data_IF_063382509147
#
_entry.id   IF_063382509147
#
_cell.length_a   1.000
_cell.length_b   1.000
_cell.length_c   1.000
_cell.angle_alpha   90.00
_cell.angle_beta   90.00
_cell.angle_gamma   90.00
#
_symmetry.space_group_name_H-M   'P 1'
#
loop_
_entity.id
_entity.type
_entity.pdbx_description
1 polymer ?
#
# COMPACT_ATOMS: atom_id res chain seq x y z
N UNK A 1 3.97 0.96 -49.96
CA UNK A 1 3.68 1.83 -48.25
C UNK A 1 4.65 1.02 -47.50
N UNK A 2 5.95 1.69 -47.00
CA UNK A 2 5.69 2.54 -45.97
C UNK A 2 5.67 2.02 -44.46
N UNK A 3 6.14 2.12 -43.42
CA UNK A 3 7.91 2.35 -42.81
C UNK A 3 7.92 1.98 -41.74
N UNK A 4 9.02 1.22 -41.70
CA UNK A 4 10.25 1.44 -41.01
C UNK A 4 10.09 1.47 -39.32
N UNK A 5 11.19 0.37 -38.87
CA UNK A 5 11.38 -0.02 -37.44
C UNK A 5 12.26 1.56 -36.93
N UNK A 6 11.66 1.86 -36.26
CA UNK A 6 12.21 2.79 -35.27
C UNK A 6 12.29 2.78 -33.77
N UNK A 7 12.51 1.84 -33.09
CA UNK A 7 12.67 0.95 -31.81
C UNK A 7 13.47 2.51 -31.39
N UNK A 8 12.87 3.72 -30.92
CA UNK A 8 13.25 5.37 -30.33
C UNK A 8 13.01 5.10 -28.90
N UNK A 9 14.37 4.04 -28.19
CA UNK A 9 14.64 4.13 -26.72
C UNK A 9 14.99 5.44 -26.50
N UNK A 10 14.06 6.55 -25.85
CA UNK A 10 14.50 7.32 -24.74
C UNK A 10 13.84 6.79 -23.58
N UNK A 11 15.07 5.85 -23.00
CA UNK A 11 15.13 5.93 -21.53
C UNK A 11 15.42 7.23 -20.97
N UNK A 12 14.19 7.80 -20.61
CA UNK A 12 13.67 8.22 -19.57
C UNK A 12 13.72 7.89 -18.15
N UNK A 13 14.93 6.97 -17.65
CA UNK A 13 14.84 7.05 -16.45
C UNK A 13 15.11 8.34 -15.55
N UNK A 14 13.93 8.41 -14.74
CA UNK A 14 14.41 9.21 -13.66
C UNK A 14 13.50 9.34 -12.10
N UNK A 15 13.89 8.47 -11.47
CA UNK A 15 13.15 8.69 -10.13
C UNK A 15 13.51 7.44 -9.43
N UNK A 16 14.88 6.74 -8.61
CA UNK A 16 14.82 5.76 -7.86
C UNK A 16 13.65 6.19 -6.87
N UNK A 17 12.52 4.79 -6.94
CA UNK A 17 11.95 4.71 -6.01
C UNK A 17 11.27 3.15 -6.22
N UNK A 18 11.69 2.11 -4.73
CA UNK A 18 11.19 0.67 -5.20
C UNK A 18 9.24 0.50 -4.63
N UNK A 19 8.86 1.71 -5.60
CA UNK A 19 7.12 1.08 -5.74
C UNK A 19 7.40 -0.18 -6.82
N UNK A 20 6.92 -0.83 -6.24
CA UNK A 20 6.40 -1.94 -7.57
C UNK A 20 5.34 -1.97 -7.98
N UNK A 21 5.26 -0.84 -9.38
CA UNK A 21 4.22 -0.99 -10.75
C UNK A 21 4.39 -2.20 -11.17
N UNK A 22 3.55 -2.82 -11.84
CA UNK A 22 3.21 -3.51 -12.51
C UNK A 22 3.99 -3.78 -13.45
N UNK A 23 5.01 -3.94 -13.91
CA UNK A 23 5.32 -3.77 -15.79
C UNK A 23 4.48 -3.22 -16.58
N UNK A 24 3.44 -4.32 -16.48
CA UNK A 24 2.67 -4.32 -17.24
C UNK A 24 0.58 -3.22 -17.12
N UNK A 25 0.76 -2.92 -16.15
CA UNK A 25 -0.55 -2.07 -15.54
C UNK A 25 -1.59 -3.37 -16.18
N UNK A 26 -1.66 -4.57 -15.24
CA UNK A 26 -2.64 -5.63 -15.40
C UNK A 26 -3.62 -5.45 -14.24
N UNK A 27 -2.95 -5.00 -13.03
CA UNK A 27 -3.82 -5.13 -11.94
C UNK A 27 -5.06 -3.70 -11.49
N UNK A 28 -5.57 -2.95 -11.51
CA UNK A 28 -6.01 -1.48 -10.99
C UNK A 28 -6.51 -2.35 -9.43
N UNK A 29 -5.75 -0.92 -8.77
CA UNK A 29 -6.07 -1.46 -7.06
C UNK A 29 -6.89 -0.23 -6.68
N UNK A 30 -7.84 -0.36 -6.06
CA UNK A 30 -8.60 0.96 -5.65
C UNK A 30 -8.62 0.68 -3.86
N UNK A 31 -8.46 1.93 -3.23
CA UNK A 31 -8.50 2.09 -1.99
C UNK A 31 -10.40 2.49 -1.74
N UNK A 32 -10.63 1.71 -0.96
CA UNK A 32 -12.10 1.72 -0.12
C UNK A 32 -12.33 2.31 1.27
N UNK A 33 -12.53 3.00 1.61
CA UNK A 33 -12.95 3.22 3.52
C UNK A 33 -13.94 2.06 3.61
N UNK A 34 -13.67 1.21 4.95
CA UNK A 34 -14.55 0.18 4.90
C UNK A 34 -15.33 1.45 6.26
N UNK A 35 -17.04 0.92 6.27
CA UNK A 35 -17.96 1.41 6.61
C UNK A 35 -17.90 1.60 8.39
N UNK A 36 -16.54 0.66 8.70
CA UNK A 36 -16.64 0.48 10.40
C UNK A 36 -15.46 1.44 10.60
N UNK A 37 -15.04 1.95 10.35
CA UNK A 37 -13.87 2.66 10.60
C UNK A 37 -14.37 3.91 11.27
N UNK A 38 -14.31 4.46 12.60
CA UNK A 38 -13.95 5.68 12.76
C UNK A 38 -13.13 6.59 12.63
N UNK A 39 -13.39 8.39 12.33
CA UNK A 39 -12.45 9.02 11.92
C UNK A 39 -11.24 9.25 13.25
N UNK A 40 -11.64 8.66 13.89
CA UNK A 40 -10.56 8.61 15.22
C UNK A 40 -10.22 7.25 15.71
N UNK A 41 -9.13 6.79 16.28
CA UNK A 41 -9.18 5.99 17.45
C UNK A 41 -10.01 6.02 18.70
N UNK A 42 -10.78 5.03 18.90
CA UNK A 42 -11.54 4.89 19.78
C UNK A 42 -11.87 3.88 20.66
N UNK A 43 -11.39 3.75 21.81
CA UNK A 43 -12.03 2.91 23.00
C UNK A 43 -13.31 1.78 23.24
N UNK A 44 -13.71 1.36 22.83
CA UNK A 44 -15.03 0.61 22.41
C UNK A 44 -15.08 -0.39 23.85
N UNK A 45 -16.05 -0.03 24.62
CA UNK A 45 -16.43 -1.51 25.86
C UNK A 45 -15.94 -3.24 25.05
N UNK A 46 -15.61 -2.56 23.60
CA UNK A 46 -15.51 -3.97 22.45
C UNK A 46 -13.75 -4.29 21.70
N UNK A 47 -12.90 -3.49 22.73
CA UNK A 47 -11.90 -3.30 22.07
C UNK A 47 -11.38 -1.46 21.62
N UNK A 48 -9.85 -1.54 21.21
CA UNK A 48 -9.79 -0.08 20.55
C UNK A 48 -10.12 -0.09 18.85
N UNK A 49 -10.93 0.94 17.99
CA UNK A 49 -11.09 0.71 17.10
C UNK A 49 -10.16 1.84 16.55
N UNK A 50 -9.21 1.36 15.56
CA UNK A 50 -8.55 1.57 14.42
C UNK A 50 -8.95 2.94 13.67
N UNK A 51 -8.27 4.41 12.93
CA UNK A 51 -8.66 5.63 12.73
C UNK A 51 -8.26 4.85 11.21
N UNK A 52 -9.03 5.30 10.74
CA UNK A 52 -8.66 5.06 8.93
C UNK A 52 -7.80 6.02 8.69
N UNK A 53 -6.82 5.61 7.32
CA UNK A 53 -5.97 6.43 7.05
C UNK A 53 -6.52 7.80 6.78
N UNK A 54 -5.34 8.84 6.36
CA UNK A 54 -6.08 10.44 6.28
C UNK A 54 -5.66 10.04 4.38
N UNK A 55 -4.56 9.14 3.83
CA UNK A 55 -5.02 8.72 2.21
C UNK A 55 -4.67 7.64 2.21
N UNK A 56 -6.43 6.74 2.19
CA UNK A 56 -5.95 5.82 2.02
C UNK A 56 -5.22 5.48 0.51
N UNK A 57 -5.40 6.16 -1.01
CA UNK A 57 -4.61 5.61 -2.37
C UNK A 57 -3.76 5.87 -2.25
N UNK A 58 -2.85 6.79 -1.64
CA UNK A 58 -1.71 7.06 -1.80
C UNK A 58 -0.92 5.79 -0.69
N UNK A 59 -1.25 5.40 0.07
CA UNK A 59 -0.95 4.92 1.22
C UNK A 59 -0.82 3.65 0.34
N UNK A 60 -1.93 2.97 -0.42
CA UNK A 60 -2.57 1.91 -1.41
C UNK A 60 -1.27 1.64 -2.16
N UNK A 61 -1.02 2.91 -3.22
CA UNK A 61 0.01 3.31 -4.01
C UNK A 61 1.44 2.80 -3.73
N UNK A 62 1.62 3.64 -2.59
CA UNK A 62 3.23 3.38 -1.53
C UNK A 62 3.36 2.35 -0.52
N UNK A 63 2.97 0.77 -1.00
CA UNK A 63 2.69 0.10 0.24
C UNK A 63 3.25 -1.53 -0.52
N UNK A 64 3.99 -2.52 0.27
CA UNK A 64 4.62 -3.32 -0.26
C UNK A 64 3.80 -4.49 0.54
N UNK A 65 3.98 -5.67 -0.68
CA UNK A 65 3.26 -6.72 -0.01
C UNK A 65 4.02 -7.72 1.26
N UNK A 66 3.43 -7.64 2.24
CA UNK A 66 3.38 -8.68 3.36
C UNK A 66 4.29 -9.93 3.38
N UNK A 67 4.20 -10.67 2.90
CA UNK A 67 4.41 -12.19 1.70
C UNK A 67 3.45 -12.66 0.88
N UNK A 68 4.40 -13.27 0.16
CA UNK A 68 3.67 -13.61 -1.62
C UNK A 68 2.59 -14.79 -0.90
N UNK A 69 2.11 -15.81 0.18
CA UNK A 69 1.08 -16.56 0.22
C UNK A 69 -0.19 -15.55 0.74
N UNK A 70 0.02 -13.50 0.74
CA UNK A 70 -1.57 -13.33 1.62
C UNK A 70 -1.30 -11.68 1.03
N UNK A 71 -2.46 -11.51 -0.06
CA UNK A 71 -2.77 -9.93 -0.46
C UNK A 71 -2.14 -9.08 0.68
N UNK A 72 -2.52 -8.97 1.84
CA UNK A 72 -1.75 -8.29 2.42
C UNK A 72 -1.03 -7.44 2.20
N UNK A 73 -0.86 -5.64 2.38
CA UNK A 73 -0.15 -4.96 2.34
C UNK A 73 0.19 -4.31 3.45
N UNK A 74 1.59 -3.68 3.58
CA UNK A 74 1.41 -2.58 4.67
C UNK A 74 2.49 -1.42 3.76
N UNK A 75 2.24 -0.03 3.81
CA UNK A 75 2.70 1.36 3.11
C UNK A 75 2.55 2.43 4.36
N UNK A 76 3.14 3.56 4.02
CA UNK A 76 2.77 4.66 4.81
C UNK A 76 2.58 5.51 3.84
N UNK A 77 1.81 6.65 4.31
CA UNK A 77 1.84 8.25 3.35
C UNK A 77 1.05 8.99 4.63
N UNK A 78 1.44 10.13 4.63
CA UNK A 78 1.33 11.24 5.67
C UNK A 78 1.33 11.41 7.11
N UNK A 79 2.47 10.70 7.27
CA UNK A 79 2.47 10.36 8.74
C UNK A 79 2.57 9.48 9.33
N UNK A 80 1.25 8.26 9.00
CA UNK A 80 0.60 7.17 9.01
C UNK A 80 1.23 5.62 8.34
N UNK A 81 1.47 5.14 9.44
CA UNK A 81 1.59 3.31 9.00
C UNK A 81 0.55 2.75 8.65
N UNK A 82 0.16 2.17 7.89
CA UNK A 82 -1.61 1.56 7.38
C UNK A 82 -1.03 -0.07 7.03
N UNK A 83 -1.75 -0.66 7.82
CA UNK A 83 -2.02 -2.28 7.72
C UNK A 83 -3.35 -2.42 6.04
N UNK A 84 -3.06 -2.64 5.03
CA UNK A 84 -4.01 -2.82 4.08
C UNK A 84 -4.33 -4.11 3.57
N UNK A 85 -6.08 -4.31 3.70
CA UNK A 85 -6.57 -5.71 3.35
C UNK A 85 -7.24 -5.87 1.82
N UNK A 86 -6.85 -7.36 1.28
CA UNK A 86 -7.93 -7.17 0.02
C UNK A 86 -9.44 -7.24 0.64
N UNK A 87 -10.14 -6.34 -0.01
CA UNK A 87 -12.02 -6.30 0.47
C UNK A 87 -11.97 -7.64 -0.64
N UNK A 88 -12.13 -7.16 -1.65
CA UNK A 88 -12.60 -8.21 -2.85
C UNK A 88 -11.99 -8.20 -4.44
N UNK A 89 -12.25 -8.90 -5.30
CA UNK A 89 -11.58 -8.91 -6.44
C UNK A 89 -12.82 -8.79 -7.05
N UNK A 90 -12.83 -7.24 -8.42
CA UNK A 90 -14.31 -7.45 -9.65
C UNK A 90 -13.69 -8.21 -10.15
N UNK A 91 -14.97 -8.26 -10.74
CA UNK A 91 -15.62 -9.54 -12.23
C UNK A 91 -14.32 -9.05 -12.99
N UNK A 92 -13.68 -7.52 -13.48
CA UNK A 92 -12.84 -7.30 -14.39
C UNK A 92 -11.31 -7.33 -13.92
N UNK A 93 -11.24 -8.10 -12.95
CA UNK A 93 -9.65 -8.00 -12.42
C UNK A 93 -9.33 -7.21 -11.69
N UNK A 94 -9.93 -5.76 -11.34
CA UNK A 94 -9.30 -4.46 -10.32
C UNK A 94 -9.77 -5.39 -8.93
N UNK A 95 -8.60 -5.33 -8.18
CA UNK A 95 -8.62 -5.00 -6.38
C UNK A 95 -9.08 -4.07 -6.06
N UNK A 96 -10.05 -4.43 -5.01
CA UNK A 96 -10.37 -3.60 -3.90
C UNK A 96 -9.87 -3.81 -2.89
N UNK A 97 -9.08 -2.65 -2.00
CA UNK A 97 -8.55 -2.74 -0.81
C UNK A 97 -9.02 -1.77 0.45
N UNK A 98 -9.15 -2.37 1.51
CA UNK A 98 -9.56 -0.91 3.03
C UNK A 98 -8.29 -1.26 3.65
N UNK A 99 -8.30 -0.23 4.43
CA UNK A 99 -6.62 -0.13 5.86
C UNK A 99 -7.17 0.31 6.81
N UNK A 100 -5.99 -0.08 7.99
CA UNK A 100 -6.40 0.72 9.01
C UNK A 100 -4.85 1.34 9.35
N UNK A 101 -4.69 2.44 10.40
CA UNK A 101 -3.88 3.28 10.66
C UNK A 101 -3.27 1.79 11.78
N UNK A 102 -1.64 2.04 12.38
CA UNK A 102 -1.52 1.32 13.18
C UNK A 102 0.07 1.92 13.83
N UNK A 103 -0.27 1.76 14.98
CA UNK A 103 1.77 2.02 15.72
C UNK A 103 2.38 1.33 15.42
N UNK A 104 4.33 1.43 14.91
CA UNK A 104 5.38 0.58 14.33
C UNK A 104 4.99 -0.43 15.66
N UNK A 105 4.85 -0.74 16.77
CA UNK A 105 4.70 -1.31 18.04
C UNK A 105 3.95 -2.33 17.81
N UNK A 106 2.67 -1.74 17.52
CA UNK A 106 1.62 -2.52 16.87
C UNK A 106 1.43 -3.26 15.84
N UNK A 107 2.80 -3.42 14.70
CA UNK A 107 2.50 -3.52 13.87
C UNK A 107 2.98 -5.32 14.32
N UNK A 108 3.26 -6.39 13.11
CA UNK A 108 3.50 -7.74 12.83
C UNK A 108 5.10 -7.25 12.66
N UNK A 109 5.44 -8.66 13.02
CA UNK A 109 7.30 -8.38 13.01
C UNK A 109 7.27 -8.19 11.59
N UNK A 110 6.59 -9.24 10.33
CA UNK A 110 6.56 -9.49 8.94
C UNK A 110 6.25 -7.99 8.43
N UNK A 111 5.54 -7.11 9.44
CA UNK A 111 5.10 -5.93 8.40
C UNK A 111 6.00 -4.99 8.58
N UNK A 112 6.72 -5.31 9.60
CA UNK A 112 8.07 -3.93 10.61
C UNK A 112 8.90 -4.79 9.13
N UNK A 113 9.48 -5.87 8.78
CA UNK A 113 10.50 -6.00 7.89
C UNK A 113 10.11 -5.94 6.82
N UNK A 114 9.08 -6.23 6.26
CA UNK A 114 8.34 -5.61 4.60
C UNK A 114 8.73 -4.16 4.49
N UNK A 115 7.96 -2.92 5.69
CA UNK A 115 8.57 -1.50 5.67
C UNK A 115 9.74 -1.47 5.40
N UNK A 116 10.71 -1.89 6.60
CA UNK A 116 12.26 -1.80 6.13
C UNK A 116 12.89 -2.10 4.98
N UNK A 117 12.29 -3.33 4.53
CA UNK A 117 12.86 -3.82 3.12
C UNK A 117 12.63 -3.11 1.69
N UNK A 118 11.45 -2.64 1.50
CA UNK A 118 10.64 -1.40 1.04
C UNK A 118 11.60 -0.59 0.96
N UNK A 119 11.67 0.25 2.03
CA UNK A 119 12.79 1.61 2.51
C UNK A 119 11.99 2.65 3.15
N UNK A 120 10.65 2.05 3.34
CA UNK A 120 9.41 3.25 3.55
C UNK A 120 9.65 3.62 4.95
N UNK A 121 10.54 2.94 5.88
CA UNK A 121 10.46 3.23 7.32
C UNK A 121 12.18 2.86 7.56
N UNK A 122 12.65 3.33 8.80
CA UNK A 122 13.98 2.77 9.22
C UNK A 122 13.26 1.90 10.37
N UNK A 123 14.80 1.02 10.94
CA UNK A 123 14.63 0.07 11.85
C UNK A 123 13.78 0.51 13.00
N UNK A 124 13.84 1.86 13.48
CA UNK A 124 12.94 2.42 14.23
C UNK A 124 11.71 3.05 14.02
N UNK A 125 11.11 2.26 12.77
CA UNK A 125 9.70 2.48 12.29
C UNK A 125 9.80 4.39 11.92
N UNK A 126 10.10 5.03 11.82
CA UNK A 126 10.42 6.67 11.31
C UNK A 126 10.33 5.98 10.06
N UNK A 127 9.28 6.85 9.10
CA UNK A 127 8.78 6.69 7.57
C UNK A 127 9.94 8.33 6.97
N UNK A 128 10.75 7.23 6.48
CA UNK A 128 11.97 7.93 5.57
C UNK A 128 11.40 8.61 4.14
#
# INVERSE_FOLDING_TARGET
>A
MRVSLTNNTKNNYVGDSNSWVDPFGLVSRTYKDASYHSSKDRKTSKGGKSKKPKDGQATLDNSTQVKDSSPRRVGASEGELVVIDRTRVLPDGAEEYHGHVRKWKDLHVDQQNALKNAGITNSKGKII
#
